data_IF_326156050673
#
_entry.id   IF_326156050673
#
_cell.length_a   1.000
_cell.length_b   1.000
_cell.length_c   1.000
_cell.angle_alpha   90.00
_cell.angle_beta   90.00
_cell.angle_gamma   90.00
#
_symmetry.space_group_name_H-M   'P 1'
#
loop_
_entity.id
_entity.type
_entity.pdbx_description
1 polymer ?
#
# COMPACT_ATOMS: atom_id res chain seq x y z
N UNK A 1 -12.87 -5.88 -30.13
CA UNK A 1 -13.48 -6.59 -29.56
C UNK A 1 -14.30 -6.24 -28.01
N UNK A 2 -15.53 -6.56 -28.73
CA UNK A 2 -16.20 -6.07 -28.13
C UNK A 2 -16.34 -6.70 -26.71
N UNK A 3 -16.95 -5.51 -25.65
CA UNK A 3 -17.19 -5.93 -24.04
C UNK A 3 -18.45 -6.33 -24.20
N UNK A 4 -17.72 -8.11 -24.18
CA UNK A 4 -19.35 -9.29 -23.40
C UNK A 4 -19.53 -8.89 -22.19
N UNK A 5 -20.15 -8.40 -21.92
CA UNK A 5 -21.02 -8.00 -20.75
C UNK A 5 -21.85 -9.30 -20.84
N UNK A 6 -21.99 -10.92 -20.09
CA UNK A 6 -22.49 -11.35 -19.75
C UNK A 6 -23.77 -10.94 -18.82
N UNK A 7 -24.79 -10.72 -19.02
CA UNK A 7 -26.00 -10.58 -19.05
C UNK A 7 -26.39 -11.39 -17.53
N UNK A 8 -25.96 -11.80 -16.53
CA UNK A 8 -26.74 -12.35 -15.30
C UNK A 8 -26.39 -11.54 -13.91
N UNK A 9 -27.38 -11.29 -12.81
CA UNK A 9 -26.71 -10.95 -11.71
C UNK A 9 -25.96 -12.09 -11.19
N UNK A 10 -24.74 -12.65 -11.45
CA UNK A 10 -24.52 -13.40 -10.45
C UNK A 10 -24.42 -12.65 -9.15
N UNK A 11 -24.59 -13.49 -8.15
CA UNK A 11 -24.58 -12.72 -6.44
C UNK A 11 -23.19 -11.97 -6.25
N UNK A 12 -22.69 -10.64 -6.41
CA UNK A 12 -21.67 -10.13 -6.85
C UNK A 12 -21.71 -9.68 -4.91
N UNK A 13 -20.95 -10.08 -4.35
CA UNK A 13 -20.32 -9.90 -3.15
C UNK A 13 -20.24 -8.52 -3.11
N UNK A 14 -20.75 -7.18 -2.72
CA UNK A 14 -20.80 -5.88 -2.43
C UNK A 14 -19.08 -5.54 -1.32
N UNK A 15 -19.11 -6.45 -1.00
CA UNK A 15 -17.54 -5.91 0.21
C UNK A 15 -17.09 -7.80 0.59
N UNK A 16 -15.90 -7.12 0.26
CA UNK A 16 -14.82 -8.28 0.40
C UNK A 16 -13.37 -8.16 1.48
N UNK A 17 -13.24 -9.33 2.25
CA UNK A 17 -12.32 -9.04 2.90
C UNK A 17 -10.69 -10.09 2.99
N UNK A 18 -9.79 -8.97 2.28
CA UNK A 18 -8.44 -9.78 2.00
C UNK A 18 -7.04 -8.56 2.65
N UNK A 19 -6.32 -9.86 3.34
CA UNK A 19 -5.09 -8.84 3.97
C UNK A 19 -5.30 -8.13 5.36
N UNK A 20 -6.58 -8.13 5.96
CA UNK A 20 -7.07 -7.48 6.93
C UNK A 20 -7.31 -6.48 6.16
N UNK A 21 -7.78 -6.18 5.33
CA UNK A 21 -8.86 -4.89 4.82
C UNK A 21 -9.90 -5.33 3.90
N UNK A 22 -11.01 -4.13 3.85
CA UNK A 22 -12.41 -4.24 3.77
C UNK A 22 -11.87 -3.77 2.16
N UNK A 23 -12.49 -4.56 1.31
CA UNK A 23 -12.48 -3.95 -0.54
C UNK A 23 -14.08 -3.91 -0.92
N UNK A 24 -14.40 -2.94 -1.79
CA UNK A 24 -15.18 -2.74 -2.52
C UNK A 24 -15.54 -3.81 -3.92
N UNK A 25 -16.48 -4.64 -3.95
CA UNK A 25 -16.67 -5.69 -4.85
C UNK A 25 -16.98 -4.84 -5.95
N UNK A 26 -17.36 -4.01 -6.16
CA UNK A 26 -18.20 -3.21 -7.34
C UNK A 26 -16.93 -2.40 -8.16
N UNK A 27 -15.58 -1.93 -7.62
CA UNK A 27 -14.92 -1.42 -8.43
C UNK A 27 -14.37 -2.76 -8.77
N UNK A 28 -13.51 -2.21 -9.92
CA UNK A 28 -12.33 -3.06 -10.79
C UNK A 28 -11.48 -4.26 -10.38
N UNK A 29 -11.03 -5.06 -10.31
CA UNK A 29 -10.33 -5.64 -9.35
C UNK A 29 -8.52 -4.88 -9.37
N UNK A 30 -8.44 -4.33 -10.16
CA UNK A 30 -6.82 -3.64 -10.81
C UNK A 30 -7.06 -2.42 -9.59
N UNK A 31 -8.00 -1.63 -8.90
CA UNK A 31 -7.91 -0.63 -8.44
C UNK A 31 -8.33 -1.12 -6.84
N UNK A 32 -9.50 -1.94 -6.84
CA UNK A 32 -9.67 -2.52 -5.64
C UNK A 32 -8.85 -3.18 -4.82
N UNK A 33 -7.46 -3.77 -5.54
CA UNK A 33 -6.43 -4.36 -4.80
C UNK A 33 -5.63 -2.73 -4.10
N UNK A 34 -5.86 -2.11 -4.70
CA UNK A 34 -5.04 -0.74 -4.23
C UNK A 34 -5.31 -0.40 -2.88
N UNK A 35 -6.47 0.05 -2.44
CA UNK A 35 -7.10 -0.20 -1.32
C UNK A 35 -6.65 -0.88 0.09
N UNK A 36 -5.50 -2.02 -0.32
CA UNK A 36 -4.67 -2.74 0.86
C UNK A 36 -3.59 -1.89 0.87
N UNK A 37 -3.12 -1.61 2.07
CA UNK A 37 -1.90 -0.80 1.77
C UNK A 37 -0.51 -1.78 1.31
N UNK A 38 0.41 -1.13 1.05
CA UNK A 38 1.50 -1.87 0.27
C UNK A 38 1.14 -2.43 -1.15
N UNK A 39 0.05 -2.31 -1.63
CA UNK A 39 -0.58 -2.70 -2.81
C UNK A 39 -0.43 -1.48 -3.89
N UNK A 40 0.25 -1.40 -4.70
CA UNK A 40 0.00 -0.07 -5.97
C UNK A 40 -0.56 -0.91 -7.03
N UNK A 41 -0.81 0.31 -8.15
CA UNK A 41 -1.36 0.00 -9.00
C UNK A 41 -0.55 -1.02 -10.29
N UNK A 42 1.20 -0.89 -10.13
CA UNK A 42 2.12 -1.23 -10.88
C UNK A 42 1.89 -2.75 -9.83
N UNK A 43 1.92 -3.36 -8.71
CA UNK A 43 1.76 -4.41 -7.95
C UNK A 43 0.74 -5.35 -8.47
N UNK A 44 -0.56 -4.87 -8.34
CA UNK A 44 -1.88 -5.15 -8.59
C UNK A 44 -1.93 -5.85 -10.31
N UNK A 45 -1.52 -5.16 -11.01
CA UNK A 45 -1.72 -5.08 -12.57
C UNK A 45 -0.75 -6.41 -12.97
N UNK A 46 0.62 -6.78 -12.14
CA UNK A 46 1.26 -7.76 -11.96
C UNK A 46 0.99 -8.94 -11.32
N UNK A 47 0.36 -9.01 -10.40
CA UNK A 47 -0.20 -10.24 -9.48
C UNK A 47 -1.28 -10.49 -10.37
N UNK A 48 -2.02 -9.81 -11.31
CA UNK A 48 -3.61 -10.47 -11.70
C UNK A 48 -2.62 -10.93 -13.41
N UNK A 49 -2.28 -10.57 -13.65
CA UNK A 49 -0.90 -10.69 -15.23
C UNK A 49 -1.04 -12.37 -14.37
N UNK A 50 -0.08 -12.24 -13.44
CA UNK A 50 0.62 -13.47 -12.70
C UNK A 50 0.24 -14.55 -12.69
N UNK A 51 -1.17 -14.54 -11.91
CA UNK A 51 -2.32 -14.93 -10.96
C UNK A 51 -3.07 -15.56 -12.32
N UNK A 52 -3.25 -14.87 -13.51
CA UNK A 52 -4.17 -15.36 -14.82
C UNK A 52 -5.64 -15.13 -14.29
N UNK A 53 -5.81 -14.15 -13.34
CA UNK A 53 -7.48 -13.76 -13.17
C UNK A 53 -7.63 -12.63 -13.94
N UNK A 54 -9.02 -12.37 -14.60
CA UNK A 54 -9.72 -11.91 -15.67
C UNK A 54 -9.66 -10.80 -15.15
N UNK A 55 -10.25 -9.53 -16.24
CA UNK A 55 -10.10 -8.12 -15.85
C UNK A 55 -11.88 -8.08 -15.27
N UNK A 56 -12.29 -8.63 -14.18
CA UNK A 56 -13.56 -8.65 -13.46
C UNK A 56 -13.78 -7.35 -12.38
N UNK A 57 -14.80 -7.26 -11.96
CA UNK A 57 -15.39 -6.64 -10.97
C UNK A 57 -14.67 -7.71 -8.87
N UNK A 58 -14.21 -6.78 -8.67
CA UNK A 58 -13.70 -7.48 -7.29
C UNK A 58 -14.68 -8.54 -6.54
N UNK A 59 -16.39 -8.02 -7.09
CA UNK A 59 -17.22 -8.81 -6.22
C UNK A 59 -17.61 -10.14 -6.50
N UNK A 60 -16.93 -10.08 -7.87
CA UNK A 60 -17.01 -11.80 -9.47
C UNK A 60 -16.18 -12.95 -8.96
N UNK A 61 -14.89 -12.20 -7.79
CA UNK A 61 -13.68 -12.93 -7.56
C UNK A 61 -14.82 -14.38 -6.72
N UNK A 62 -14.06 -15.59 -7.31
CA UNK A 62 -14.33 -16.72 -6.42
C UNK A 62 -13.21 -16.66 -5.27
N UNK A 63 -13.61 -17.61 -4.27
CA UNK A 63 -13.39 -17.66 -2.73
C UNK A 63 -11.49 -18.52 -3.33
N UNK A 64 -11.91 -19.46 -4.05
CA UNK A 64 -10.50 -19.88 -4.95
C UNK A 64 -9.40 -19.01 -5.34
N UNK A 65 -10.06 -18.11 -6.12
CA UNK A 65 -9.62 -16.60 -6.80
C UNK A 65 -8.69 -15.66 -5.74
N UNK A 66 -9.73 -15.43 -5.10
CA UNK A 66 -9.56 -14.54 -3.60
C UNK A 66 -8.31 -15.19 -2.66
N UNK A 67 -8.25 -16.71 -2.39
CA UNK A 67 -7.35 -17.16 -1.92
C UNK A 67 -5.53 -17.37 -2.45
N UNK A 68 -5.83 -17.70 -3.78
CA UNK A 68 -5.07 -17.40 -4.79
C UNK A 68 -4.25 -16.19 -4.61
N UNK A 69 -4.84 -14.92 -4.59
CA UNK A 69 -4.32 -13.60 -4.53
C UNK A 69 -3.48 -13.71 -3.24
N UNK A 70 -4.82 -13.61 -2.17
CA UNK A 70 -3.76 -14.03 -0.88
C UNK A 70 -2.73 -13.88 -0.96
N UNK A 71 -2.11 -15.43 -1.21
CA UNK A 71 -1.15 -16.57 -1.21
C UNK A 71 0.05 -15.67 -2.31
N UNK A 72 -0.54 -15.50 -3.36
CA UNK A 72 0.24 -14.48 -4.05
C UNK A 72 0.90 -13.23 -3.25
N UNK A 73 0.32 -12.77 -2.99
CA UNK A 73 0.68 -11.49 -1.91
C UNK A 73 1.70 -11.66 -0.66
N UNK A 74 1.38 -13.24 -0.34
CA UNK A 74 2.41 -13.30 0.88
C UNK A 74 3.45 -13.91 0.60
N UNK A 75 3.41 -14.39 -0.85
CA UNK A 75 4.60 -14.94 -1.37
C UNK A 75 4.77 -14.47 -2.98
N UNK A 76 5.09 -13.19 -2.92
CA UNK A 76 5.42 -13.16 -4.63
C UNK A 76 6.66 -13.50 -5.12
N UNK A 77 7.61 -14.23 -4.53
CA UNK A 77 8.67 -15.39 -5.14
C UNK A 77 8.05 -16.56 -6.05
N UNK A 78 7.16 -17.21 -5.14
CA UNK A 78 6.53 -18.55 -6.14
C UNK A 78 5.59 -18.05 -7.03
N UNK A 79 5.10 -16.44 -7.41
CA UNK A 79 4.39 -16.05 -8.44
C UNK A 79 5.29 -15.54 -9.71
N UNK A 80 6.72 -15.66 -9.14
CA UNK A 80 7.86 -15.27 -10.16
C UNK A 80 8.37 -13.76 -10.08
N UNK A 81 7.47 -12.79 -9.07
CA UNK A 81 7.65 -11.42 -9.34
C UNK A 81 9.14 -11.36 -8.70
N UNK A 82 9.65 -10.20 -9.35
CA UNK A 82 11.06 -9.90 -9.34
C UNK A 82 11.32 -9.36 -8.22
N UNK A 83 12.75 -9.65 -7.28
CA UNK A 83 12.60 -8.68 -5.76
C UNK A 83 12.69 -7.39 -5.86
N UNK A 84 13.18 -6.65 -7.35
CA UNK A 84 13.43 -5.40 -7.05
C UNK A 84 11.95 -4.67 -7.01
N UNK A 85 11.00 -5.17 -7.23
CA UNK A 85 9.47 -4.79 -7.20
C UNK A 85 8.75 -5.09 -5.96
N UNK A 86 9.89 -5.29 -5.20
CA UNK A 86 9.20 -5.53 -3.47
C UNK A 86 9.41 -4.43 -2.60
N UNK A 87 8.43 -3.93 -1.80
CA UNK A 87 8.80 -2.45 -1.07
C UNK A 87 9.42 -2.74 0.65
N UNK A 88 10.20 -3.32 0.72
CA UNK A 88 10.91 -4.06 1.97
C UNK A 88 12.26 -4.53 1.21
N UNK A 89 13.19 -4.26 1.06
CA UNK A 89 14.21 -5.31 0.97
C UNK A 89 15.31 -5.13 1.83
N UNK A 90 15.56 -5.92 1.76
CA UNK A 90 16.98 -6.09 2.76
C UNK A 90 16.70 -6.08 3.39
N UNK A 91 15.69 -6.70 5.04
CA UNK A 91 15.73 -6.11 6.27
C UNK A 91 16.64 -6.52 7.05
N UNK A 92 16.70 -5.57 8.24
CA UNK A 92 18.40 -4.92 8.69
C UNK A 92 18.63 -6.54 9.91
N UNK A 93 17.78 -7.47 9.98
CA UNK A 93 17.67 -8.26 10.86
C UNK A 93 17.84 -9.57 9.96
N UNK A 94 17.27 -9.89 9.41
CA UNK A 94 17.34 -11.42 8.84
C UNK A 94 18.13 -11.57 7.45
N UNK A 95 17.97 -10.08 6.52
CA UNK A 95 18.71 -9.96 5.22
C UNK A 95 17.93 -9.83 3.89
N UNK A 96 16.61 -10.76 4.44
CA UNK A 96 16.01 -10.91 3.50
C UNK A 96 15.15 -9.93 2.84
N UNK A 97 14.11 -10.49 1.79
CA UNK A 97 13.52 -9.29 0.86
C UNK A 97 12.09 -9.76 1.04
N UNK A 98 11.28 -9.03 1.38
CA UNK A 98 9.79 -9.50 1.78
C UNK A 98 8.87 -7.96 1.11
N UNK A 99 7.82 -8.27 0.81
CA UNK A 99 6.67 -7.45 0.24
C UNK A 99 5.77 -7.52 1.28
N UNK A 100 6.03 -6.29 2.23
CA UNK A 100 5.06 -5.92 3.55
C UNK A 100 3.82 -5.25 2.97
N UNK A 101 2.55 -5.83 3.33
CA UNK A 101 0.66 -5.42 3.26
C UNK A 101 0.14 -5.15 4.46
N UNK A 102 -0.41 -4.29 4.95
CA UNK A 102 -1.27 -3.77 5.75
C UNK A 102 -0.91 -3.50 7.07
N UNK A 103 -0.88 -4.07 8.08
CA UNK A 103 -0.41 -3.72 9.31
C UNK A 103 1.32 -3.80 9.86
N UNK A 104 1.81 -5.06 8.62
CA UNK A 104 2.69 -4.75 8.60
C UNK A 104 3.92 -4.18 8.49
N UNK A 105 3.41 -3.32 7.60
CA UNK A 105 4.09 -2.17 6.83
C UNK A 105 4.40 -0.70 8.20
N UNK A 106 3.18 -0.44 8.96
CA UNK A 106 3.08 0.08 9.88
C UNK A 106 4.17 -0.33 11.41
N UNK A 107 4.15 -1.57 11.78
CA UNK A 107 4.55 -2.52 12.39
C UNK A 107 6.39 -2.34 11.90
N UNK A 108 6.82 -2.41 10.69
CA UNK A 108 8.46 -2.49 10.17
C UNK A 108 8.64 -0.80 10.30
N UNK A 109 7.56 0.28 10.22
CA UNK A 109 8.21 1.59 10.28
C UNK A 109 8.24 1.79 11.29
N UNK A 110 7.91 1.42 12.53
CA UNK A 110 7.97 1.82 13.73
C UNK A 110 8.86 1.13 14.17
N UNK A 111 9.43 0.24 14.47
CA UNK A 111 10.35 -0.51 14.64
C UNK A 111 12.10 0.09 13.59
N UNK A 112 11.79 0.34 12.51
CA UNK A 112 12.58 1.60 12.08
C UNK A 112 13.33 2.13 12.63
N UNK A 113 12.00 2.79 13.08
CA UNK A 113 11.81 4.79 13.77
C UNK A 113 12.83 4.47 14.87
N UNK A 114 12.49 3.21 15.79
CA UNK A 114 12.71 2.99 17.79
C UNK A 114 14.23 2.96 17.09
N UNK A 115 14.70 2.29 16.48
CA UNK A 115 15.97 1.81 16.09
C UNK A 115 16.67 2.71 16.00
N UNK A 116 16.25 4.14 14.98
CA UNK A 116 16.99 5.05 14.67
C UNK A 116 16.68 6.06 15.92
N UNK A 117 15.92 5.94 16.27
CA UNK A 117 16.41 6.43 17.77
C UNK A 117 17.39 6.73 18.77
N UNK A 118 17.17 4.87 19.20
CA UNK A 118 18.08 4.36 19.90
C UNK A 118 19.48 4.72 19.36
N UNK A 119 19.75 4.55 17.99
CA UNK A 119 21.19 5.33 17.54
C UNK A 119 21.55 6.71 17.25
N UNK A 120 20.75 7.29 17.77
CA UNK A 120 20.17 8.83 17.67
C UNK A 120 20.67 9.35 16.27
N UNK A 121 20.20 8.95 15.17
CA UNK A 121 20.43 8.88 13.47
C UNK A 121 19.47 10.71 13.17
N UNK A 122 20.16 11.28 12.87
CA UNK A 122 19.81 12.58 12.40
C UNK A 122 18.28 12.61 11.58
N UNK A 123 18.24 11.81 10.72
CA UNK A 123 17.13 11.56 10.10
C UNK A 123 15.67 11.14 11.27
N UNK A 124 15.89 10.32 11.80
CA UNK A 124 14.76 9.82 12.84
C UNK A 124 14.76 11.39 14.33
N UNK A 125 15.93 12.16 14.56
CA UNK A 125 15.68 12.78 15.18
C UNK A 125 15.15 14.11 14.67
N UNK A 126 15.60 14.49 13.21
CA UNK A 126 14.39 15.43 12.95
C UNK A 126 12.66 14.86 12.97
N UNK A 127 12.48 13.54 12.20
CA UNK A 127 11.24 13.08 12.61
C UNK A 127 10.47 13.47 13.84
N UNK A 128 11.49 12.72 15.12
CA UNK A 128 10.83 12.97 16.18
C UNK A 128 10.37 14.42 16.83
N UNK A 129 11.01 15.25 16.16
CA UNK A 129 11.17 17.28 16.20
C UNK A 129 9.42 17.44 15.24
N UNK A 130 9.25 16.78 14.60
CA UNK A 130 8.50 17.19 13.56
C UNK A 130 8.91 17.69 12.65
N UNK A 131 10.17 17.46 12.36
CA UNK A 131 10.88 18.09 10.62
C UNK A 131 10.66 17.56 9.73
N UNK A 132 11.14 18.11 8.38
CA UNK A 132 11.27 17.42 7.30
C UNK A 132 13.13 16.83 7.32
N UNK A 133 12.87 15.69 6.81
CA UNK A 133 13.96 14.18 7.06
C UNK A 133 14.68 15.11 5.78
N UNK A 134 14.67 15.21 4.89
CA UNK A 134 15.14 15.22 3.63
C UNK A 134 16.14 16.48 3.58
N UNK A 135 16.69 17.07 4.25
CA UNK A 135 17.42 18.31 4.36
C UNK A 135 16.43 19.58 3.71
N UNK A 136 15.85 19.37 3.50
CA UNK A 136 14.54 21.04 2.91
C UNK A 136 15.15 21.79 3.55
N UNK A 137 15.10 23.23 3.09
CA UNK A 137 15.16 24.48 3.59
C UNK A 137 13.66 24.46 4.31
N UNK A 138 13.93 24.87 5.84
CA UNK A 138 12.87 25.27 6.50
C UNK A 138 12.65 26.33 6.70
N UNK A 139 13.56 27.58 6.72
CA UNK A 139 13.51 28.86 6.67
C UNK A 139 11.82 29.71 6.53
N UNK A 140 11.65 29.46 5.06
CA UNK A 140 10.36 29.65 4.08
C UNK A 140 9.25 28.50 4.31
N UNK A 141 9.47 27.51 4.04
CA UNK A 141 8.83 26.13 3.53
C UNK A 141 8.39 25.30 4.66
N UNK A 142 6.83 24.86 4.79
CA UNK A 142 6.57 23.98 6.03
C UNK A 142 5.72 25.18 6.63
N UNK A 143 5.82 26.24 7.12
CA UNK A 143 4.93 27.42 7.62
C UNK A 143 4.10 27.07 7.88
N UNK A 144 3.21 26.86 9.14
CA UNK A 144 1.50 27.36 9.51
C UNK A 144 2.04 28.02 10.85
N UNK A 145 0.67 28.42 10.27
CA UNK A 145 -0.15 30.07 11.24
C UNK A 145 -0.69 31.07 10.64
N UNK A 146 -1.21 31.50 11.26
CA UNK A 146 -2.24 32.64 11.01
C UNK A 146 -1.07 33.56 9.90
N UNK A 147 -1.15 34.10 8.59
CA UNK A 147 -0.54 35.51 8.50
C UNK A 147 -0.70 36.41 9.62
N UNK A 148 0.55 37.23 9.82
CA UNK A 148 0.43 38.65 10.24
C UNK A 148 -0.19 39.85 9.40
N UNK A 149 -1.68 39.28 9.64
CA UNK A 149 -2.24 40.13 8.50
C UNK A 149 -2.87 41.58 9.43
N UNK A 150 -3.04 43.12 8.61
CA UNK A 150 -3.21 43.95 9.44
C UNK A 150 -4.90 43.88 10.21
N UNK A 151 -4.75 43.59 11.70
CA UNK A 151 -6.48 43.29 12.31
C UNK A 151 -6.94 44.86 11.78
N UNK A 152 -8.04 44.96 10.84
CA UNK A 152 -9.01 46.22 10.61
C UNK A 152 -9.91 45.94 12.56
N UNK A 153 -9.85 47.40 13.22
CA UNK A 153 -10.99 46.80 14.08
C UNK A 153 -11.93 46.80 13.52
N UNK A 154 -13.43 46.16 14.36
CA UNK A 154 -14.58 46.04 13.90
C UNK A 154 -15.14 47.11 14.56
#
# INVERSE_FOLDING_TARGET
MALNYNDSPQTIQHMIRMCNTNIDGRRQILKALTTIKGIGMRFARTLLTRTQIRNCRAGELTAEEQQRLVDAIQDPKSVGIPIWMYNYRKEYTTGEDKHLVGNQIDAAFRFSLERGKKIKAVRECRLARGMKVRGQRTKSNGRHGRIVGVSRKK
#
